data_IF_726716058383
#
_entry.id   IF_726716058383
#
_cell.length_a   1.000
_cell.length_b   1.000
_cell.length_c   1.000
_cell.angle_alpha   90.00
_cell.angle_beta   90.00
_cell.angle_gamma   90.00
#
_symmetry.space_group_name_H-M   'P 1'
#
loop_
_entity.id
_entity.type
_entity.pdbx_description
1 polymer ?
#
# COMPACT_ATOMS: atom_id res chain seq x y z
N UNK A 1 -1.32 -12.20 28.13
CA UNK A 1 -2.30 -11.60 27.64
C UNK A 1 -1.01 -11.00 26.34
N UNK A 2 -1.71 -11.86 25.11
CA UNK A 2 -0.62 -11.14 24.12
C UNK A 2 -1.37 -10.33 23.49
N UNK A 3 -0.62 -8.96 22.99
CA UNK A 3 -0.84 -7.75 22.73
C UNK A 3 -1.58 -8.01 21.20
N UNK A 4 -2.95 -7.71 20.87
CA UNK A 4 -3.25 -7.65 19.22
C UNK A 4 -1.99 -6.77 18.50
N UNK A 5 -1.91 -7.57 17.50
CA UNK A 5 -1.39 -6.65 16.42
C UNK A 5 -2.11 -5.42 16.00
N UNK A 6 -1.39 -4.21 16.03
CA UNK A 6 -1.46 -2.50 16.10
C UNK A 6 -1.83 -2.44 14.58
N UNK A 7 -2.72 -2.78 13.88
CA UNK A 7 -2.92 -2.75 12.20
C UNK A 7 -3.57 -1.30 11.70
N UNK A 8 -3.27 -0.21 12.46
CA UNK A 8 -3.45 1.17 12.16
C UNK A 8 -2.46 1.60 10.83
N UNK A 9 -2.95 2.24 9.64
CA UNK A 9 -2.39 2.79 8.68
C UNK A 9 -1.89 3.55 8.89
N UNK A 10 -0.50 3.58 9.12
CA UNK A 10 0.69 5.01 9.22
C UNK A 10 0.36 6.41 7.96
N UNK A 11 0.49 7.23 8.61
CA UNK A 11 0.58 8.45 7.93
C UNK A 11 0.97 8.81 6.53
N UNK A 12 2.09 8.31 6.58
CA UNK A 12 3.13 7.92 5.20
C UNK A 12 2.34 7.37 4.41
N UNK A 13 1.96 6.07 5.01
CA UNK A 13 1.11 4.96 3.66
C UNK A 13 -0.04 5.66 3.57
N UNK A 14 -0.75 6.62 4.41
CA UNK A 14 -2.31 7.77 3.68
C UNK A 14 -1.61 8.93 2.64
N UNK A 15 -0.45 9.31 2.62
CA UNK A 15 0.36 10.33 2.32
C UNK A 15 0.40 9.80 0.62
N UNK A 16 1.02 8.81 0.78
CA UNK A 16 1.10 7.79 -0.49
C UNK A 16 0.01 7.18 -1.28
N UNK A 17 -0.87 7.01 -0.40
CA UNK A 17 -2.19 6.80 -1.31
C UNK A 17 -2.84 7.75 -1.91
N UNK A 18 -2.86 8.54 -1.17
CA UNK A 18 -3.45 10.47 -1.57
C UNK A 18 -2.82 10.79 -3.10
N UNK A 19 -1.57 10.55 -2.90
CA UNK A 19 -0.51 11.01 -4.17
C UNK A 19 -0.79 10.26 -5.26
N UNK A 20 -0.91 8.87 -4.92
CA UNK A 20 -1.25 8.00 -5.94
C UNK A 20 -2.26 8.22 -6.92
N UNK A 21 -3.59 8.50 -6.45
CA UNK A 21 -4.89 8.91 -6.67
C UNK A 21 -4.92 10.29 -6.88
N UNK A 22 -4.24 11.30 -6.74
CA UNK A 22 -3.97 12.31 -7.49
C UNK A 22 -3.35 12.36 -8.93
N UNK A 23 -2.45 11.57 -8.72
CA UNK A 23 -1.71 10.99 -9.96
C UNK A 23 -2.88 10.79 -11.06
N UNK A 24 -2.94 9.54 -10.35
CA UNK A 24 -4.40 8.97 -11.25
C UNK A 24 -5.36 9.56 -11.89
N UNK A 25 -6.19 10.50 -11.45
CA UNK A 25 -7.14 11.52 -11.48
C UNK A 25 -6.01 12.59 -12.63
N UNK A 26 -5.07 12.71 -12.53
CA UNK A 26 -4.47 13.62 -13.51
C UNK A 26 -4.06 12.81 -14.69
N UNK A 27 -3.58 11.48 -14.77
CA UNK A 27 -2.99 10.87 -15.63
C UNK A 27 -3.70 9.90 -16.16
N UNK A 28 -5.06 9.61 -15.50
CA UNK A 28 -5.60 8.10 -16.29
C UNK A 28 -5.03 6.86 -16.04
N UNK A 29 -3.81 6.60 -15.19
CA UNK A 29 -3.56 5.37 -15.56
C UNK A 29 -3.20 5.13 -14.01
N UNK A 30 -2.60 3.58 -14.11
CA UNK A 30 -2.21 3.13 -12.66
C UNK A 30 -2.57 2.17 -11.75
N UNK A 31 -3.89 1.23 -11.84
CA UNK A 31 -4.24 0.65 -11.58
C UNK A 31 -5.57 0.37 -11.82
N UNK A 32 -6.32 -0.66 -11.21
CA UNK A 32 -7.53 -1.39 -11.33
C UNK A 32 -8.20 -0.57 -10.12
N UNK A 33 -9.70 -0.77 -10.43
CA UNK A 33 -10.75 -0.42 -9.60
C UNK A 33 -10.59 -0.89 -8.30
N UNK A 34 -9.77 -1.85 -8.09
CA UNK A 34 -9.37 -2.64 -6.99
C UNK A 34 -8.28 -1.95 -6.22
N UNK A 35 -7.33 -1.70 -6.87
CA UNK A 35 -6.36 -0.66 -6.52
C UNK A 35 -7.01 0.43 -5.97
N UNK A 36 -7.24 1.42 -6.81
CA UNK A 36 -8.42 2.28 -6.35
C UNK A 36 -8.52 2.65 -4.76
N UNK A 37 -9.99 1.49 -4.85
CA UNK A 37 -10.75 1.77 -3.62
C UNK A 37 -9.61 0.86 -2.43
N UNK A 38 -8.49 0.43 -2.68
CA UNK A 38 -7.34 0.04 -1.55
C UNK A 38 -7.11 1.51 -1.47
N UNK A 39 -6.47 2.00 -1.90
CA UNK A 39 -5.84 3.63 -1.79
C UNK A 39 -6.71 4.63 -1.06
N UNK A 40 -8.05 4.55 -1.92
CA UNK A 40 -9.12 5.23 -1.33
C UNK A 40 -8.92 5.26 0.67
N UNK A 41 -9.29 3.64 0.76
CA UNK A 41 -9.19 3.46 1.99
C UNK A 41 -8.15 3.43 2.75
N UNK A 42 -6.69 3.18 2.05
CA UNK A 42 -5.28 3.66 2.57
C UNK A 42 -5.87 5.16 3.04
N UNK A 43 -5.74 6.27 2.08
CA UNK A 43 -5.69 7.32 2.17
C UNK A 43 -6.41 7.58 3.74
N UNK A 44 -7.71 7.73 3.66
CA UNK A 44 -8.67 7.63 4.18
C UNK A 44 -8.13 7.40 6.10
N UNK A 45 -7.12 6.32 6.55
CA UNK A 45 -6.63 6.07 7.40
C UNK A 45 -7.66 5.45 8.18
N UNK A 46 -7.62 5.00 9.84
CA UNK A 46 -8.20 4.49 10.40
C UNK A 46 -7.36 2.89 10.43
N UNK A 47 -7.70 1.82 10.88
CA UNK A 47 -8.00 0.76 11.24
C UNK A 47 -8.21 -0.68 9.73
N UNK A 48 -7.35 -0.95 9.25
CA UNK A 48 -7.18 -2.14 8.47
C UNK A 48 -7.87 -3.89 9.30
N UNK A 49 -8.31 -4.32 8.21
CA UNK A 49 -8.61 -6.02 8.62
C UNK A 49 -7.68 -6.83 8.51
N UNK A 50 -6.96 -7.75 9.16
CA UNK A 50 -5.87 -8.53 9.17
C UNK A 50 -6.12 -9.15 7.39
N UNK A 51 -7.04 -9.39 6.81
CA UNK A 51 -7.34 -9.53 5.06
C UNK A 51 -6.62 -8.39 4.46
N UNK A 52 -7.16 -7.35 4.84
CA UNK A 52 -6.77 -6.22 4.06
C UNK A 52 -5.60 -5.78 4.30
N UNK A 53 -4.71 -6.15 4.91
CA UNK A 53 -3.32 -5.91 5.39
C UNK A 53 -2.27 -6.95 4.85
N UNK A 54 -2.99 -8.16 4.41
CA UNK A 54 -2.53 -9.38 3.65
C UNK A 54 -2.30 -8.86 2.18
N UNK A 55 -3.74 -8.38 1.76
CA UNK A 55 -3.62 -8.06 0.91
C UNK A 55 -3.06 -7.21 0.46
N UNK A 56 -2.88 -6.15 0.75
CA UNK A 56 -1.79 -5.17 0.81
C UNK A 56 -0.26 -5.69 0.17
N UNK A 57 0.10 -6.45 1.74
CA UNK A 57 1.61 -7.06 1.46
C UNK A 57 1.73 -7.62 -0.22
N UNK A 58 0.67 -8.53 -0.48
CA UNK A 58 0.75 -9.35 -1.13
C UNK A 58 0.63 -8.94 -2.75
N UNK A 59 0.40 -7.56 -2.63
CA UNK A 59 0.54 -6.35 -4.06
C UNK A 59 2.24 -6.15 -4.23
N UNK A 60 3.08 -5.92 -3.33
CA UNK A 60 4.21 -5.57 -3.33
C UNK A 60 5.21 -6.31 -4.12
N UNK A 61 5.57 -7.92 -3.67
CA UNK A 61 6.41 -8.54 -4.78
C UNK A 61 6.02 -8.99 -6.19
N UNK A 62 4.69 -8.60 -6.17
CA UNK A 62 4.15 -9.06 -7.82
C UNK A 62 4.71 -7.83 -8.19
N UNK A 63 4.41 -6.92 -8.01
CA UNK A 63 4.91 -5.36 -8.74
C UNK A 63 6.13 -4.79 -8.51
N UNK A 64 7.19 -5.64 -7.85
CA UNK A 64 8.61 -5.39 -7.22
C UNK A 64 9.70 -4.65 -8.72
N UNK A 65 9.31 -5.38 -10.11
CA UNK A 65 9.92 -5.64 -10.86
C UNK A 65 9.34 -4.37 -11.91
N UNK A 66 8.20 -3.63 -11.56
CA UNK A 66 7.40 -2.73 -12.38
C UNK A 66 8.65 -1.15 -12.48
N UNK A 67 8.24 -0.35 -13.54
CA UNK A 67 8.97 0.38 -13.30
C UNK A 67 9.15 1.65 -12.93
N UNK A 68 9.69 1.74 -11.51
CA UNK A 68 9.50 2.88 -10.44
C UNK A 68 9.94 4.22 -10.56
N UNK A 69 11.14 4.26 -10.99
CA UNK A 69 12.18 5.27 -11.11
C UNK A 69 11.40 6.43 -12.19
N UNK A 70 10.40 6.15 -12.58
CA UNK A 70 9.77 7.15 -13.28
C UNK A 70 8.94 7.80 -12.28
N UNK A 71 9.38 8.88 -11.50
CA UNK A 71 8.70 9.26 -10.65
C UNK A 71 7.54 10.41 -11.19
N UNK A 72 8.04 11.15 -11.94
CA UNK A 72 7.15 12.65 -12.53
C UNK A 72 7.93 13.82 -11.98
N UNK A 73 9.15 13.55 -11.87
CA UNK A 73 9.87 14.64 -10.94
C UNK A 73 10.18 16.05 -12.18
N UNK A 74 10.47 16.76 -12.01
CA UNK A 74 10.61 17.80 -13.12
C UNK A 74 10.11 17.86 -14.44
N UNK A 75 8.32 18.14 -14.32
CA UNK A 75 7.42 17.79 -15.34
C UNK A 75 7.52 16.99 -16.23
N UNK A 76 8.77 15.39 -15.61
CA UNK A 76 8.21 13.99 -16.20
C UNK A 76 7.07 13.82 -15.61
N UNK A 77 6.35 12.96 -17.32
CA UNK A 77 5.32 12.11 -16.98
C UNK A 77 5.32 11.03 -15.74
N UNK A 78 4.90 10.73 -14.79
CA UNK A 78 5.21 9.21 -13.98
C UNK A 78 4.74 7.90 -14.76
N UNK A 79 5.18 6.80 -14.07
CA UNK A 79 5.00 5.47 -15.41
C UNK A 79 3.99 4.88 -14.51
N UNK A 80 3.10 4.01 -15.23
CA UNK A 80 2.02 3.42 -14.68
C UNK A 80 2.08 2.89 -13.48
N UNK A 81 3.38 2.22 -13.28
CA UNK A 81 4.00 0.95 -12.35
C UNK A 81 4.26 1.86 -10.92
N UNK A 82 4.57 3.32 -11.14
CA UNK A 82 4.73 4.53 -9.86
C UNK A 82 3.89 4.84 -9.33
N UNK A 83 2.50 5.03 -10.58
CA UNK A 83 1.30 5.32 -9.88
C UNK A 83 0.82 4.53 -8.99
N UNK A 84 0.64 3.05 -9.70
CA UNK A 84 0.28 1.68 -9.55
C UNK A 84 0.52 1.60 -7.81
N UNK A 85 1.96 1.83 -7.62
CA UNK A 85 2.74 1.72 -6.21
C UNK A 85 2.62 2.58 -5.22
N UNK A 86 2.21 3.70 -5.58
CA UNK A 86 1.82 4.97 -4.45
C UNK A 86 0.64 4.53 -4.31
N UNK A 87 -0.19 4.11 -5.22
CA UNK A 87 -2.03 3.73 -4.73
C UNK A 87 -2.46 2.77 -3.99
N UNK A 88 -1.18 1.69 -3.56
CA UNK A 88 -0.91 0.81 -2.64
C UNK A 88 -0.29 0.87 -1.20
N UNK A 89 0.11 2.37 -1.34
CA UNK A 89 0.90 2.86 -0.18
C UNK A 89 2.22 2.70 0.06
N UNK A 90 2.91 2.81 -1.34
CA UNK A 90 4.54 3.28 -2.08
C UNK A 90 5.13 2.37 -0.68
N UNK A 91 6.57 2.52 -0.48
CA UNK A 91 7.43 1.52 0.02
C UNK A 91 7.37 1.57 1.64
N UNK A 92 6.87 2.83 1.88
CA UNK A 92 6.31 2.82 3.29
C UNK A 92 4.96 1.86 3.78
N UNK A 93 3.89 2.15 2.81
CA UNK A 93 2.86 0.73 2.37
C UNK A 93 3.63 -0.95 2.78
N UNK A 94 4.49 -0.73 2.06
CA UNK A 94 4.87 -2.44 2.01
C UNK A 94 6.38 -2.85 3.32
N UNK A 95 6.30 -1.91 3.83
CA UNK A 95 7.55 -2.16 4.68
C UNK A 95 6.55 -2.46 5.99
N UNK A 96 5.42 -1.38 6.30
CA UNK A 96 4.29 -1.38 7.40
C UNK A 96 3.35 -2.75 6.95
N UNK A 97 2.87 -3.07 5.94
CA UNK A 97 1.88 -4.38 5.53
C UNK A 97 2.74 -5.78 5.89
N UNK A 98 4.25 -5.59 5.29
CA UNK A 98 4.87 -7.16 5.49
C UNK A 98 5.45 -7.34 7.17
N UNK A 99 5.39 -6.16 7.73
CA UNK A 99 5.80 -6.34 9.47
C UNK A 99 4.64 -6.82 10.27
N UNK A 100 3.38 -6.37 9.07
CA UNK A 100 2.01 -6.64 9.89
C UNK A 100 2.36 -8.25 10.18
N UNK A 101 1.91 -8.50 8.65
CA UNK A 101 1.62 -9.69 8.36
C UNK A 101 2.62 -11.04 8.93
N UNK A 102 3.53 -10.67 9.33
CA UNK A 102 4.82 -11.26 9.80
C UNK A 102 4.58 -11.35 11.44
N UNK A 103 3.95 -10.15 12.01
CA UNK A 103 3.31 -10.48 13.34
C UNK A 103 2.19 -10.73 13.61
N UNK A 104 1.37 -11.41 12.62
CA UNK A 104 -0.06 -11.82 12.86
C UNK A 104 0.47 -13.18 12.46
N UNK A 105 1.49 -13.73 11.54
CA UNK A 105 1.96 -15.09 11.16
C UNK A 105 2.12 -15.90 12.64
N UNK A 106 3.02 -15.12 13.15
CA UNK A 106 4.04 -15.45 14.75
C UNK A 106 3.01 -15.52 15.84
N UNK A 107 2.18 -15.10 15.36
CA UNK A 107 0.48 -14.56 16.82
C UNK A 107 -0.13 -15.98 16.54
N UNK A 108 -0.47 -16.81 15.09
CA UNK A 108 -1.03 -18.27 15.13
C UNK A 108 -0.26 -18.89 15.12
N UNK A 109 1.26 -19.27 15.02
CA UNK A 109 2.10 -20.20 15.73
C UNK A 109 2.34 -20.80 17.01
N UNK A 110 1.98 -19.11 18.01
CA UNK A 110 2.28 -19.35 19.10
C UNK A 110 0.64 -19.99 20.10
N UNK A 111 -0.29 -19.98 19.07
CA UNK A 111 -2.08 -20.66 19.45
C UNK A 111 -1.77 -21.98 19.11
N UNK A 112 -1.24 -22.69 18.73
CA UNK A 112 -0.88 -23.54 18.37
C UNK A 112 -0.36 -24.86 19.21
#
# INVERSE_FOLDING_TARGET
MTKDVDLSIPKNVQANAEKGLKLRDEYGFGGTEVGEHMAETLAKGGDLSEKDVRHVAAYFPRHAHDNLDQTGKGNEKPSRGYVAWLLWGGDEGRTWSEKKVEQLDKQVEQKD
#
